data_IF_622923241502
#
_entry.id   IF_622923241502
#
_cell.length_a   1.000
_cell.length_b   1.000
_cell.length_c   1.000
_cell.angle_alpha   90.00
_cell.angle_beta   90.00
_cell.angle_gamma   90.00
#
_symmetry.space_group_name_H-M   'P 1'
#
loop_
_entity.id
_entity.type
_entity.pdbx_description
1 polymer ?
#
# COMPACT_ATOMS: atom_id res chain seq x y z
N UNK A 1 -3.60 -12.49 28.18
CA UNK A 1 -2.50 -11.85 28.97
C UNK A 1 -2.18 -11.06 29.50
N UNK A 2 -2.47 -10.84 31.28
CA UNK A 2 -2.33 -9.15 31.60
C UNK A 2 -1.16 -8.38 30.80
N UNK A 3 -2.19 -7.32 30.20
CA UNK A 3 -1.05 -5.61 29.67
C UNK A 3 -0.64 -5.94 28.20
N UNK A 4 -0.66 -6.39 27.24
CA UNK A 4 -0.45 -7.12 25.73
C UNK A 4 -1.67 -6.68 25.10
N UNK A 5 -1.31 -5.89 24.01
CA UNK A 5 -1.97 -5.44 22.91
C UNK A 5 -1.62 -6.87 21.92
N UNK A 6 -2.81 -7.30 21.77
CA UNK A 6 -3.07 -8.52 20.52
C UNK A 6 -3.98 -8.08 19.62
N UNK A 7 -3.74 -8.57 18.11
CA UNK A 7 -4.34 -8.84 17.19
C UNK A 7 -5.28 -10.50 16.93
N UNK A 8 -6.62 -9.99 16.91
CA UNK A 8 -7.10 -11.67 17.10
C UNK A 8 -7.61 -11.75 15.88
N UNK A 9 -8.17 -13.11 14.92
CA UNK A 9 -8.94 -13.51 14.11
C UNK A 9 -10.24 -13.14 14.74
N UNK A 10 -11.07 -13.74 13.63
CA UNK A 10 -12.53 -14.21 14.02
C UNK A 10 -12.76 -15.15 14.87
N UNK A 11 -12.32 -16.33 14.42
CA UNK A 11 -12.25 -17.31 15.11
C UNK A 11 -11.82 -17.43 17.13
N UNK A 12 -11.11 -16.24 16.89
CA UNK A 12 -10.10 -15.37 18.27
C UNK A 12 -8.79 -16.15 18.09
N UNK A 13 -8.28 -16.91 17.44
CA UNK A 13 -6.26 -17.13 17.33
C UNK A 13 -5.96 -15.38 17.42
N UNK A 14 -4.85 -15.80 18.49
CA UNK A 14 -3.91 -14.68 18.52
C UNK A 14 -2.95 -14.75 17.15
N UNK A 15 -3.32 -13.27 16.31
CA UNK A 15 -2.14 -13.34 14.99
C UNK A 15 -1.24 -12.82 14.98
N UNK A 16 -1.36 -11.41 16.08
CA UNK A 16 0.29 -10.61 16.90
C UNK A 16 -0.06 -10.39 17.84
N UNK A 17 1.06 -9.53 18.63
CA UNK A 17 1.27 -9.18 19.63
C UNK A 17 2.24 -7.99 19.57
N UNK A 18 1.43 -6.62 20.12
CA UNK A 18 2.61 -5.84 20.59
C UNK A 18 3.56 -5.65 21.19
N UNK A 19 4.96 -6.01 21.20
CA UNK A 19 5.78 -6.12 22.05
C UNK A 19 5.99 -4.09 23.00
N UNK A 20 6.73 -4.67 24.42
CA UNK A 20 7.12 -3.57 25.26
C UNK A 20 7.68 -2.38 24.63
N UNK A 21 7.24 -1.25 24.12
CA UNK A 21 7.66 -0.17 23.55
C UNK A 21 8.10 -0.34 22.21
N UNK A 22 7.12 -1.09 21.85
CA UNK A 22 7.05 -0.86 20.23
C UNK A 22 6.04 -0.15 19.91
N UNK A 23 6.07 0.28 18.10
CA UNK A 23 5.16 1.10 17.87
C UNK A 23 4.83 0.25 16.41
N UNK A 24 4.30 -0.79 16.62
CA UNK A 24 3.88 -2.20 15.22
C UNK A 24 3.69 -3.30 15.85
N UNK A 25 2.76 -3.80 15.57
CA UNK A 25 2.65 -5.30 16.10
C UNK A 25 3.26 -5.89 15.23
N UNK A 26 3.75 -7.05 15.91
CA UNK A 26 4.64 -8.05 15.61
C UNK A 26 3.83 -9.63 15.29
N UNK A 27 3.10 -9.78 13.90
CA UNK A 27 2.95 -11.03 13.39
C UNK A 27 3.57 -12.08 14.01
N UNK A 28 3.10 -13.98 14.78
CA UNK A 28 3.39 -14.98 15.17
C UNK A 28 2.85 -15.75 15.02
N UNK A 29 1.66 -15.75 14.17
CA UNK A 29 0.97 -16.73 13.33
C UNK A 29 0.97 -16.71 11.89
N UNK A 30 1.54 -17.65 11.06
CA UNK A 30 1.58 -17.88 9.48
C UNK A 30 0.93 -18.91 8.97
N UNK A 31 -0.29 -18.76 8.56
CA UNK A 31 -1.43 -20.33 8.20
C UNK A 31 -0.33 -20.99 7.01
N UNK A 32 0.76 -20.80 6.65
CA UNK A 32 0.89 -21.81 5.94
C UNK A 32 2.62 -21.84 6.09
N UNK A 33 3.20 -21.69 7.12
CA UNK A 33 4.69 -21.51 8.09
C UNK A 33 4.66 -23.12 7.70
N UNK A 34 4.10 -24.12 8.16
CA UNK A 34 4.13 -25.82 8.11
C UNK A 34 3.63 -26.08 6.86
N UNK A 35 3.35 -25.92 5.80
CA UNK A 35 2.86 -26.12 4.83
C UNK A 35 1.59 -25.70 4.23
N UNK A 36 0.98 -25.82 2.90
CA UNK A 36 0.09 -24.91 2.26
C UNK A 36 -1.10 -25.60 1.21
N UNK A 37 -1.91 -25.66 1.98
CA UNK A 37 -3.65 -25.78 1.29
C UNK A 37 -4.05 -24.64 -0.34
N UNK A 38 -3.47 -24.51 -1.39
CA UNK A 38 -3.98 -23.80 -2.20
C UNK A 38 -5.44 -23.60 -2.44
N UNK A 39 -6.01 -25.26 -2.06
CA UNK A 39 -7.53 -25.17 -2.43
C UNK A 39 -8.23 -23.93 -1.40
N UNK A 40 -7.76 -24.95 -0.15
CA UNK A 40 -8.16 -23.15 1.10
C UNK A 40 -7.63 -22.00 1.04
N UNK A 41 -7.15 -21.43 0.05
CA UNK A 41 -6.68 -20.17 0.77
C UNK A 41 -7.47 -18.93 0.81
N UNK A 42 -9.07 -19.39 0.03
CA UNK A 42 -9.99 -18.82 0.75
C UNK A 42 -10.10 -18.28 1.99
N UNK A 43 -10.60 -19.42 2.73
CA UNK A 43 -10.74 -19.99 3.83
C UNK A 43 -9.71 -18.90 5.15
N UNK A 44 -8.67 -19.20 4.18
CA UNK A 44 -7.04 -19.36 5.17
C UNK A 44 -7.19 -17.74 4.94
N UNK A 45 -7.38 -16.92 4.68
CA UNK A 45 -7.22 -15.80 4.40
C UNK A 45 -8.09 -14.85 5.34
N UNK A 46 -9.03 -15.39 5.57
CA UNK A 46 -10.39 -15.20 6.44
C UNK A 46 -9.71 -14.87 7.56
N UNK A 47 -8.92 -16.15 8.14
CA UNK A 47 -8.09 -16.13 9.44
C UNK A 47 -6.76 -15.68 9.54
N UNK A 48 -6.31 -15.17 8.49
CA UNK A 48 -5.15 -14.23 8.31
C UNK A 48 -4.55 -13.09 9.00
N UNK A 49 -3.60 -12.36 9.37
CA UNK A 49 -3.00 -11.09 9.89
C UNK A 49 -3.68 -10.42 8.77
N UNK A 50 -3.53 -10.45 7.47
CA UNK A 50 -3.78 -9.49 6.18
C UNK A 50 -4.97 -9.31 6.73
N UNK A 51 -6.16 -10.14 6.92
CA UNK A 51 -7.79 -9.90 6.97
C UNK A 51 -8.04 -9.22 8.12
N UNK A 52 -7.23 -9.41 9.31
CA UNK A 52 -7.76 -8.60 10.46
C UNK A 52 -7.20 -7.05 10.01
N UNK A 53 -6.52 -6.76 9.49
CA UNK A 53 -5.49 -5.41 9.66
C UNK A 53 -6.53 -5.03 8.33
N UNK A 54 -6.53 -5.71 7.41
CA UNK A 54 -7.47 -4.67 6.05
C UNK A 54 -8.81 -4.57 5.97
N UNK A 55 -9.56 -5.70 6.52
CA UNK A 55 -10.77 -5.92 7.04
C UNK A 55 -11.52 -4.41 8.66
N UNK A 56 -12.68 -3.78 8.65
CA UNK A 56 -12.88 -3.16 9.28
C UNK A 56 -13.79 -4.35 9.62
N UNK A 57 -14.03 -4.05 11.68
CA UNK A 57 -14.78 -4.71 12.35
C UNK A 57 -16.34 -4.89 11.55
N UNK A 58 -16.65 -5.94 11.61
CA UNK A 58 -17.40 -6.46 10.53
C UNK A 58 -17.97 -6.60 9.36
N UNK A 59 -18.81 -7.63 9.07
CA UNK A 59 -18.97 -7.64 7.61
C UNK A 59 -19.26 -6.28 6.62
N UNK A 60 -18.53 -5.60 6.07
CA UNK A 60 -19.15 -4.90 5.25
C UNK A 60 -19.85 -5.69 3.79
N UNK A 61 -21.16 -5.87 3.23
CA UNK A 61 -22.23 -5.91 2.71
C UNK A 61 -21.72 -5.07 1.43
N UNK A 62 -22.08 -5.24 -0.02
CA UNK A 62 -22.13 -4.30 -1.06
C UNK A 62 -23.07 -3.70 -1.19
N UNK A 63 -24.10 -3.78 -0.81
CA UNK A 63 -25.16 -2.62 -0.20
C UNK A 63 -24.84 -1.53 0.43
N UNK A 64 -24.58 -1.59 1.88
CA UNK A 64 -23.64 -0.70 2.66
C UNK A 64 -22.65 -0.11 2.28
N UNK A 65 -22.10 -1.02 1.72
CA UNK A 65 -20.42 0.09 0.46
C UNK A 65 -21.01 0.87 -0.18
N UNK A 66 -22.18 0.25 -0.92
CA UNK A 66 -22.32 1.30 -2.10
C UNK A 66 -23.37 2.82 -1.96
N UNK A 67 -24.21 2.39 -0.39
CA UNK A 67 -24.83 3.46 0.08
C UNK A 67 -23.92 4.63 0.76
N UNK A 68 -22.83 4.15 1.73
CA UNK A 68 -21.72 4.92 1.96
C UNK A 68 -20.91 5.55 0.65
N UNK A 69 -20.62 5.19 -0.26
CA UNK A 69 -19.78 5.60 -1.37
C UNK A 69 -21.00 6.96 -1.81
N UNK A 70 -22.22 6.05 -2.04
CA UNK A 70 -23.47 7.26 -2.32
C UNK A 70 -23.42 8.54 -1.64
N UNK A 71 -23.33 8.20 -0.48
CA UNK A 71 -23.72 9.36 0.37
C UNK A 71 -22.18 10.19 0.62
N UNK A 72 -21.24 9.57 0.34
CA UNK A 72 -19.46 10.46 0.26
C UNK A 72 -20.18 11.31 -0.52
N UNK A 73 -20.14 10.54 -2.57
CA UNK A 73 -20.29 11.43 -3.30
C UNK A 73 -21.09 12.61 -3.15
N UNK A 74 -22.43 12.47 -2.86
CA UNK A 74 -23.08 13.40 -2.78
C UNK A 74 -23.07 14.65 -1.55
N UNK A 75 -21.57 14.53 -0.62
CA UNK A 75 -21.28 15.37 -0.06
C UNK A 75 -20.18 16.71 -0.34
N UNK A 76 -18.97 15.65 -1.16
CA UNK A 76 -17.92 16.59 -1.79
C UNK A 76 -17.85 16.35 -2.67
N UNK A 77 -17.24 17.22 -3.85
CA UNK A 77 -16.86 17.11 -5.10
C UNK A 77 -15.16 16.96 -5.10
N UNK A 78 -14.97 17.07 -3.92
CA UNK A 78 -13.35 15.54 -3.86
C UNK A 78 -13.02 14.91 -4.71
N UNK A 79 -11.97 14.15 -4.88
CA UNK A 79 -11.71 13.03 -5.13
C UNK A 79 -11.72 12.14 -4.32
N UNK A 80 -12.32 10.57 -4.18
CA UNK A 80 -12.86 9.88 -3.63
C UNK A 80 -11.56 8.74 -3.95
N UNK A 81 -10.99 7.77 -3.07
CA UNK A 81 -10.48 6.75 -3.20
C UNK A 81 -11.03 6.09 -2.52
N UNK A 82 -11.68 4.88 -3.44
CA UNK A 82 -11.73 3.50 -2.96
C UNK A 82 -10.56 2.49 -2.49
N UNK A 83 -10.48 1.67 -1.21
CA UNK A 83 -9.23 1.40 -0.76
C UNK A 83 -9.82 -0.16 -0.94
N UNK A 84 -9.02 -1.04 -1.70
CA UNK A 84 -9.51 -2.12 -2.51
C UNK A 84 -8.32 -3.30 -1.95
N UNK A 85 -7.12 -3.06 -2.50
CA UNK A 85 -5.94 -3.29 -1.02
C UNK A 85 -5.27 -4.46 -2.41
N UNK A 86 -5.92 -5.54 -3.14
CA UNK A 86 -5.32 -6.70 -3.58
C UNK A 86 -3.99 -7.11 -3.60
N UNK A 87 -3.10 -6.88 -2.54
CA UNK A 87 -1.81 -7.52 -2.64
C UNK A 87 -1.24 -9.24 -2.71
N UNK A 88 -0.36 -8.50 -3.50
CA UNK A 88 0.06 -10.17 -3.75
C UNK A 88 1.06 -10.65 -3.23
N UNK A 89 2.35 -9.72 -2.83
CA UNK A 89 3.54 -9.98 -2.11
C UNK A 89 3.32 -10.15 -0.29
N UNK A 90 2.42 -8.65 -0.11
CA UNK A 90 2.31 -8.80 1.24
C UNK A 90 1.95 -10.28 1.66
N UNK A 91 0.79 -10.23 1.17
CA UNK A 91 -0.24 -11.53 1.21
C UNK A 91 0.77 -13.02 1.18
N UNK A 92 1.66 -12.97 0.59
CA UNK A 92 2.12 -14.00 0.53
C UNK A 92 2.89 -14.04 1.95
N UNK A 93 3.74 -12.57 2.61
CA UNK A 93 4.13 -12.98 3.99
C UNK A 93 3.60 -13.03 4.58
N UNK A 94 2.48 -12.64 4.71
CA UNK A 94 1.58 -13.08 5.94
C UNK A 94 1.08 -14.36 5.66
N UNK A 95 0.97 -14.87 5.00
CA UNK A 95 0.78 -16.49 4.95
C UNK A 95 2.04 -17.56 5.22
N UNK A 96 3.18 -16.94 4.83
CA UNK A 96 3.95 -17.82 4.78
C UNK A 96 5.12 -17.39 5.61
N UNK A 97 5.15 -16.73 6.01
CA UNK A 97 5.95 -15.99 6.87
C UNK A 97 7.46 -14.77 5.54
N UNK A 98 7.92 -14.20 6.00
CA UNK A 98 8.80 -12.85 5.09
C UNK A 98 10.18 -14.24 4.42
N UNK A 99 10.49 -14.51 4.84
CA UNK A 99 12.15 -15.74 5.03
C UNK A 99 11.26 -17.01 3.79
N UNK A 100 9.94 -17.40 4.23
CA UNK A 100 9.83 -18.72 3.96
C UNK A 100 9.24 -18.23 2.46
N UNK A 101 8.45 -17.19 2.47
CA UNK A 101 7.82 -17.00 1.00
C UNK A 101 8.87 -15.97 -0.07
N UNK A 102 10.28 -16.15 0.37
CA UNK A 102 11.08 -14.95 -0.19
C UNK A 102 11.99 -16.60 -0.60
N UNK A 103 12.42 -17.66 -0.06
CA UNK A 103 12.68 -18.89 -0.49
C UNK A 103 11.99 -19.37 -1.74
N UNK A 104 10.18 -19.82 -1.27
CA UNK A 104 9.34 -20.28 -2.18
C UNK A 104 9.49 -19.89 -3.35
N UNK A 105 9.65 -18.19 -3.41
CA UNK A 105 9.93 -17.48 -4.75
C UNK A 105 10.97 -17.57 -5.42
N UNK A 106 12.23 -18.14 -4.88
CA UNK A 106 13.50 -18.01 -5.62
C UNK A 106 13.70 -19.59 -5.72
N UNK A 107 13.11 -20.50 -4.68
CA UNK A 107 13.32 -21.90 -5.22
C UNK A 107 12.23 -22.96 -5.66
N UNK A 108 10.95 -22.58 -6.08
CA UNK A 108 10.24 -23.24 -6.13
C UNK A 108 8.80 -22.21 -7.19
N UNK A 109 9.43 -21.81 -8.11
CA UNK A 109 8.78 -21.08 -8.99
C UNK A 109 7.45 -21.44 -9.78
N UNK A 110 7.48 -22.85 -9.58
CA UNK A 110 6.07 -23.09 -10.29
C UNK A 110 5.41 -23.16 -9.04
N UNK A 111 5.81 -23.60 -7.90
CA UNK A 111 4.80 -23.42 -6.81
C UNK A 111 4.36 -21.74 -6.49
N UNK A 112 4.93 -21.24 -6.33
CA UNK A 112 4.82 -19.63 -6.61
C UNK A 112 3.85 -19.42 -7.73
N UNK A 113 3.82 -19.33 -8.79
CA UNK A 113 2.73 -19.58 -10.12
C UNK A 113 1.74 -19.97 -9.33
N UNK A 114 1.50 -21.01 -9.08
CA UNK A 114 0.55 -21.56 -8.65
C UNK A 114 -0.68 -21.22 -7.63
N UNK A 115 0.31 -20.30 -6.42
CA UNK A 115 -0.10 -19.42 -5.00
C UNK A 115 -0.62 -18.63 -5.74
N UNK A 116 0.32 -17.40 -6.81
CA UNK A 116 -0.24 -16.29 -7.20
C UNK A 116 -1.59 -16.10 -8.08
N UNK A 117 -1.70 -17.12 -8.89
CA UNK A 117 -2.72 -17.61 -9.77
C UNK A 117 -4.46 -17.56 -8.98
N UNK A 118 -4.28 -18.81 -8.05
CA UNK A 118 -4.74 -18.43 -7.04
C UNK A 118 -5.53 -17.16 -6.14
N UNK A 119 -4.44 -16.57 -5.74
CA UNK A 119 -4.93 -15.48 -5.42
C UNK A 119 -5.18 -14.42 -6.72
N UNK A 120 -4.83 -14.21 -7.15
CA UNK A 120 -5.60 -13.53 -8.43
C UNK A 120 -6.85 -13.78 -8.89
N UNK A 121 -7.18 -15.31 -9.13
CA UNK A 121 -8.26 -15.56 -8.68
C UNK A 121 -9.41 -14.77 -8.07
N UNK A 122 -9.34 -14.95 -6.99
CA UNK A 122 -9.43 -14.20 -5.27
C UNK A 122 -9.86 -12.99 -6.02
N UNK A 123 -8.61 -12.01 -5.79
CA UNK A 123 -9.10 -10.81 -6.39
C UNK A 123 -9.42 -10.25 -6.98
N UNK A 124 -9.58 -10.88 -8.40
CA UNK A 124 -10.48 -10.27 -9.34
C UNK A 124 -11.98 -10.76 -9.45
N UNK A 125 -12.35 -11.88 -8.38
CA UNK A 125 -14.06 -11.84 -8.14
C UNK A 125 -14.35 -10.69 -6.78
N UNK A 126 -13.29 -10.33 -6.47
CA UNK A 126 -13.38 -9.37 -5.30
C UNK A 126 -13.50 -7.73 -5.72
N UNK A 127 -12.39 -7.76 -7.06
CA UNK A 127 -12.54 -7.00 -7.32
C UNK A 127 -13.91 -6.43 -7.93
N UNK A 128 -14.40 -6.90 -9.23
CA UNK A 128 -15.71 -7.00 -9.58
C UNK A 128 -16.88 -6.59 -8.59
N UNK A 129 -17.21 -7.40 -7.37
CA UNK A 129 -18.37 -7.38 -6.56
C UNK A 129 -17.57 -5.50 -6.20
N UNK A 130 -16.78 -5.10 -5.40
CA UNK A 130 -15.69 -4.07 -5.07
C UNK A 130 -16.62 -2.99 -6.11
N UNK A 131 -16.26 -2.98 -7.27
CA UNK A 131 -16.51 -1.95 -8.22
C UNK A 131 -17.82 -1.80 -9.05
N UNK A 132 -18.94 -2.56 -9.06
CA UNK A 132 -19.95 -2.87 -8.90
C UNK A 132 -20.55 -2.10 -7.83
N UNK A 133 -20.20 -2.28 -6.68
CA UNK A 133 -20.82 -1.55 -6.11
C UNK A 133 -20.27 0.24 -5.72
N UNK A 134 -19.14 0.54 -5.87
CA UNK A 134 -18.43 1.67 -5.51
C UNK A 134 -18.12 2.53 -6.86
N UNK A 135 -17.82 1.79 -7.82
CA UNK A 135 -17.16 2.28 -8.82
C UNK A 135 -17.54 3.19 -9.72
N UNK A 136 -18.57 3.66 -9.84
CA UNK A 136 -19.48 5.01 -9.60
C UNK A 136 -19.04 6.18 -8.93
N UNK A 137 -18.86 5.93 -8.06
CA UNK A 137 -19.03 7.11 -6.88
C UNK A 137 -17.21 7.23 -6.44
N UNK A 138 -15.88 6.75 -6.96
CA UNK A 138 -14.90 6.96 -6.66
C UNK A 138 -14.12 7.31 -7.75
N UNK A 139 -13.09 8.12 -7.56
CA UNK A 139 -12.12 8.29 -8.82
C UNK A 139 -10.87 7.79 -8.96
N UNK A 140 -10.69 6.94 -8.15
CA UNK A 140 -9.36 6.70 -7.96
C UNK A 140 -9.55 5.11 -7.08
N UNK A 141 -8.71 4.13 -7.45
CA UNK A 141 -8.70 2.65 -6.77
C UNK A 141 -7.13 2.23 -6.12
N UNK A 142 -7.39 2.19 -4.57
CA UNK A 142 -5.89 1.79 -4.18
C UNK A 142 -5.79 0.71 -3.91
N UNK A 143 -4.47 0.36 -4.77
CA UNK A 143 -4.12 -1.60 -4.46
C UNK A 143 -2.96 -1.36 -3.74
N UNK A 144 -2.61 -2.13 -2.94
CA UNK A 144 -0.99 -2.12 -1.97
C UNK A 144 -0.39 -3.43 -2.34
N UNK A 145 0.98 -3.34 -2.29
CA UNK A 145 1.87 -4.13 -2.11
C UNK A 145 3.43 -3.90 -1.89
N UNK A 146 3.97 -3.96 -0.82
CA UNK A 146 5.49 -3.53 -0.27
C UNK A 146 6.16 -4.01 -0.91
N UNK A 147 6.79 -3.15 -2.07
CA UNK A 147 7.85 -4.18 -3.13
C UNK A 147 8.90 -3.68 -2.57
N UNK A 148 8.90 -2.93 -1.93
CA UNK A 148 10.77 -2.09 -1.68
C UNK A 148 10.72 -2.04 -0.18
N UNK A 149 12.19 -2.41 0.37
CA UNK A 149 12.77 -2.20 2.04
C UNK A 149 14.17 -0.45 1.53
N UNK A 150 14.60 -0.41 2.87
CA UNK A 150 15.53 0.52 2.89
C UNK A 150 16.47 1.35 1.77
N UNK A 151 16.93 -0.10 0.92
CA UNK A 151 18.01 -0.01 0.24
C UNK A 151 17.71 -0.42 -1.09
N UNK A 152 16.91 -0.71 -1.53
CA UNK A 152 15.93 -0.83 -2.60
C UNK A 152 15.10 -1.76 -2.87
N UNK A 153 14.44 -2.81 -4.06
CA UNK A 153 13.32 -3.50 -3.80
C UNK A 153 13.62 -4.66 -3.17
N UNK A 154 13.14 -5.49 -2.76
CA UNK A 154 12.77 -6.66 -2.22
C UNK A 154 12.68 -7.54 -2.89
N UNK A 155 12.72 -7.64 -4.40
CA UNK A 155 12.67 -9.05 -5.27
C UNK A 155 13.96 -8.10 -6.61
N UNK A 156 14.43 -8.87 -7.41
CA UNK A 156 15.22 -8.23 -8.92
C UNK A 156 13.92 -8.08 -9.80
N UNK A 157 14.31 -6.97 -10.46
CA UNK A 157 13.61 -6.89 -12.04
C UNK A 157 12.96 -7.70 -12.03
N UNK A 158 14.05 -8.68 -12.42
CA UNK A 158 13.29 -10.09 -13.41
C UNK A 158 12.12 -10.52 -12.64
N UNK A 159 12.77 -11.49 -11.17
CA UNK A 159 11.23 -11.88 -10.44
C UNK A 159 10.13 -10.90 -10.55
N UNK A 160 10.28 -9.88 -10.46
CA UNK A 160 8.81 -8.68 -10.46
C UNK A 160 8.26 -9.25 -11.94
N UNK A 161 8.93 -9.30 -12.90
CA UNK A 161 8.59 -8.98 -14.03
C UNK A 161 8.12 -10.67 -14.45
N UNK A 162 8.50 -11.74 -13.56
CA UNK A 162 8.10 -13.22 -14.22
C UNK A 162 7.09 -13.52 -13.47
N UNK A 163 7.00 -13.07 -11.88
CA UNK A 163 5.88 -13.14 -11.14
C UNK A 163 4.98 -12.57 -10.82
N UNK A 164 5.09 -11.45 -11.04
CA UNK A 164 4.40 -9.89 -10.23
C UNK A 164 3.52 -9.38 -11.38
N UNK A 165 4.63 -8.67 -11.86
CA UNK A 165 3.91 -7.84 -13.21
C UNK A 165 2.81 -8.25 -14.38
N UNK A 166 2.75 -9.45 -14.53
CA UNK A 166 1.41 -9.67 -15.57
C UNK A 166 -0.12 -9.99 -14.20
N UNK A 167 0.76 -10.08 -12.99
CA UNK A 167 -0.67 -10.07 -12.60
C UNK A 167 -1.39 -8.76 -12.49
N UNK A 168 0.25 -8.03 -11.73
CA UNK A 168 -1.06 -6.48 -11.64
C UNK A 168 -1.55 -5.61 -12.42
N UNK A 169 -0.98 -5.95 -13.58
CA UNK A 169 -1.49 -5.95 -14.86
C UNK A 169 -2.98 -6.33 -15.50
N UNK A 170 -3.11 -7.75 -15.14
CA UNK A 170 -4.13 -8.23 -14.93
C UNK A 170 -5.48 -6.99 -14.20
N UNK A 171 -4.92 -6.91 -13.17
CA UNK A 171 -5.83 -6.89 -12.02
C UNK A 171 -5.95 -4.99 -12.12
N UNK A 172 -5.31 -3.94 -12.56
CA UNK A 172 -5.09 -3.13 -12.51
C UNK A 172 -6.26 -2.54 -14.18
N UNK A 173 -5.74 -3.18 -15.04
CA UNK A 173 -6.52 -3.04 -16.40
C UNK A 173 -7.60 -3.58 -15.94
N UNK A 174 -8.32 -4.81 -15.52
CA UNK A 174 -9.79 -5.25 -14.82
C UNK A 174 -10.44 -3.80 -14.58
N UNK A 175 -9.53 -3.45 -13.02
CA UNK A 175 -10.27 -2.20 -12.71
C UNK A 175 -10.71 -1.34 -13.70
N UNK A 176 -9.67 -0.71 -14.67
CA UNK A 176 -9.75 0.26 -15.43
C UNK A 176 -11.35 -0.13 -16.36
N UNK A 177 -11.17 -1.55 -16.74
CA UNK A 177 -12.75 -1.46 -17.78
C UNK A 177 -13.88 -1.77 -16.97
N UNK A 178 -14.06 -2.10 -15.47
CA UNK A 178 -14.96 -2.13 -14.77
C UNK A 178 -15.40 -0.57 -14.58
N UNK A 179 -14.58 0.72 -14.17
CA UNK A 179 -14.67 1.86 -13.84
C UNK A 179 -13.67 2.70 -14.45
N UNK A 180 -14.35 4.14 -14.42
CA UNK A 180 -13.55 5.44 -14.71
C UNK A 180 -12.73 5.61 -13.95
N UNK A 181 -11.30 4.82 -13.39
CA UNK A 181 -10.80 4.93 -12.44
C UNK A 181 -9.55 5.25 -12.46
N UNK A 182 -8.64 5.84 -11.63
CA UNK A 182 -7.08 5.70 -11.93
C UNK A 182 -6.47 4.90 -10.55
N UNK A 183 -5.51 4.26 -11.33
CA UNK A 183 -5.01 3.14 -10.40
C UNK A 183 -3.94 3.72 -9.23
N UNK A 184 -3.71 4.04 -8.42
CA UNK A 184 -3.18 3.91 -7.23
C UNK A 184 -2.18 3.07 -6.19
N UNK A 185 -0.90 2.76 -6.64
CA UNK A 185 -0.26 1.58 -5.84
C UNK A 185 0.55 2.18 -4.44
N UNK A 186 -0.64 1.35 -3.11
CA UNK A 186 0.20 1.97 -1.72
C UNK A 186 1.53 0.89 -2.05
N UNK A 187 3.28 1.29 -1.83
CA UNK A 187 4.01 0.31 -2.04
C UNK A 187 4.84 1.22 -1.58
N UNK A 188 5.63 0.83 0.17
CA UNK A 188 6.78 1.60 0.94
C UNK A 188 8.33 0.86 -0.03
N UNK A 189 9.29 1.57 0.66
CA UNK A 189 10.71 1.25 0.42
C UNK A 189 11.10 2.03 -1.07
N UNK A 190 11.89 1.35 -1.27
CA UNK A 190 13.06 1.72 -2.61
C UNK A 190 12.29 0.98 -3.71
N UNK A 191 11.97 1.19 -4.99
CA UNK A 191 11.27 0.94 -5.42
C UNK A 191 11.80 1.25 -7.30
N UNK A 192 12.34 2.30 -7.32
CA UNK A 192 12.94 2.98 -8.50
C UNK A 192 12.90 2.37 -9.51
N UNK A 193 13.90 0.55 -9.21
CA UNK A 193 14.37 0.01 -10.16
C UNK A 193 12.87 -0.69 -10.88
N UNK A 194 11.71 -1.12 -9.96
CA UNK A 194 10.58 -1.06 -10.56
C UNK A 194 9.70 -0.67 -11.09
N UNK A 195 10.17 0.97 -10.66
CA UNK A 195 8.61 1.70 -11.33
C UNK A 195 8.45 1.72 -12.82
N UNK A 196 9.61 1.66 -14.03
CA UNK A 196 9.35 1.13 -15.48
C UNK A 196 8.11 0.47 -15.47
N UNK A 197 8.59 -0.95 -14.69
CA UNK A 197 7.58 -1.83 -15.23
C UNK A 197 6.10 -1.93 -14.59
N UNK A 198 5.92 -1.23 -13.19
CA UNK A 198 5.25 -0.30 -12.67
C UNK A 198 4.09 -0.35 -13.53
N UNK A 199 4.73 1.64 -14.23
CA UNK A 199 3.96 2.20 -15.15
C UNK A 199 3.26 1.35 -16.41
N UNK A 200 4.34 0.70 -17.01
CA UNK A 200 3.85 -0.34 -18.00
C UNK A 200 3.05 -1.26 -17.47
N UNK A 201 2.84 -1.65 -16.33
CA UNK A 201 1.58 -2.36 -15.82
C UNK A 201 0.51 -1.69 -15.86
N UNK A 202 0.50 -0.61 -16.11
CA UNK A 202 -0.44 0.33 -15.60
C UNK A 202 -1.24 1.10 -14.33
N UNK A 203 0.02 1.28 -14.04
CA UNK A 203 0.37 2.35 -12.83
C UNK A 203 -0.34 3.58 -13.29
N UNK A 204 -1.41 4.62 -11.98
CA UNK A 204 -1.47 6.08 -12.87
C UNK A 204 -0.64 7.04 -11.78
N UNK A 205 -0.86 6.36 -10.24
CA UNK A 205 0.32 6.96 -9.40
C UNK A 205 0.64 6.03 -7.96
N UNK A 206 1.58 6.63 -7.64
CA UNK A 206 2.54 5.69 -6.52
C UNK A 206 2.39 6.68 -5.19
N UNK A 207 2.07 5.75 -4.36
CA UNK A 207 2.03 6.07 -3.03
C UNK A 207 3.04 5.50 -1.78
N UNK A 208 3.61 5.43 -0.94
CA UNK A 208 3.71 6.97 -0.22
C UNK A 208 5.01 8.11 -0.84
N UNK A 209 5.91 7.39 -1.80
CA UNK A 209 6.90 7.74 -2.70
C UNK A 209 7.73 8.10 -1.01
N UNK A 210 8.92 7.02 -0.50
CA UNK A 210 9.56 7.12 0.38
C UNK A 210 11.28 7.37 0.11
N UNK A 211 10.89 8.79 -0.16
CA UNK A 211 11.86 9.44 0.05
C UNK A 211 13.54 9.64 0.89
N UNK A 212 13.24 8.41 1.58
CA UNK A 212 14.49 8.35 2.76
C UNK A 212 15.33 7.28 2.41
N UNK A 213 14.70 6.11 1.05
CA UNK A 213 15.05 5.13 0.45
C UNK A 213 16.21 5.26 -0.39
N UNK A 214 16.99 4.12 -0.35
CA UNK A 214 18.35 4.35 -1.10
C UNK A 214 17.96 4.47 -2.65
N UNK A 215 18.22 5.65 -3.88
CA UNK A 215 17.46 5.50 -5.34
C UNK A 215 15.94 6.48 -5.24
N UNK A 216 15.53 6.78 -4.17
CA UNK A 216 13.99 7.48 -4.19
C UNK A 216 14.35 8.97 -3.70
N UNK A 217 15.16 9.89 -4.88
CA UNK A 217 15.63 10.92 -4.48
C UNK A 217 14.45 11.68 -5.14
N UNK A 218 14.06 12.68 -4.76
CA UNK A 218 12.48 12.92 -4.91
C UNK A 218 13.13 13.85 -6.49
N UNK A 219 13.93 14.72 -6.89
CA UNK A 219 13.97 15.30 -7.76
C UNK A 219 14.49 14.71 -8.97
N UNK A 220 15.24 13.13 -9.09
CA UNK A 220 15.08 11.95 -10.01
C UNK A 220 14.37 11.19 -10.30
N UNK A 221 13.89 11.02 -9.51
CA UNK A 221 12.05 10.86 -9.53
C UNK A 221 11.26 11.07 -10.47
N UNK A 222 11.25 12.44 -10.37
CA UNK A 222 10.43 13.61 -10.74
C UNK A 222 10.81 13.80 -12.26
N UNK A 223 12.36 13.85 -12.48
CA UNK A 223 12.75 14.14 -13.85
C UNK A 223 12.58 12.92 -14.87
N UNK A 224 12.83 12.00 -13.94
CA UNK A 224 12.60 10.50 -15.10
C UNK A 224 11.29 9.94 -14.91
N UNK A 225 10.25 10.18 -14.10
CA UNK A 225 8.72 9.88 -14.28
C UNK A 225 7.93 10.41 -14.16
N UNK A 226 7.68 11.69 -13.58
CA UNK A 226 6.99 12.40 -13.36
C UNK A 226 6.00 12.90 -14.52
N UNK A 227 6.18 12.42 -15.77
CA UNK A 227 5.38 12.58 -17.22
C UNK A 227 4.49 11.19 -17.20
N UNK A 228 4.60 10.20 -16.60
CA UNK A 228 4.07 8.89 -16.41
C UNK A 228 3.26 8.62 -15.39
N UNK A 229 3.45 9.36 -14.27
CA UNK A 229 3.18 8.66 -12.85
C UNK A 229 2.84 10.11 -12.15
N UNK A 230 1.46 9.99 -11.02
CA UNK A 230 1.59 10.79 -9.85
C UNK A 230 1.85 10.38 -8.83
N UNK A 231 3.02 11.71 -8.20
CA UNK A 231 3.32 11.07 -7.12
C UNK A 231 2.60 11.30 -5.86
N UNK A 232 2.06 10.86 -5.10
CA UNK A 232 1.39 10.78 -3.46
C UNK A 232 2.24 10.46 -2.42
N UNK A 233 2.94 11.37 -2.23
CA UNK A 233 3.23 11.48 -1.02
C UNK A 233 5.22 11.93 -0.62
N UNK A 234 6.00 11.82 -0.47
CA UNK A 234 7.09 12.38 -0.11
C UNK A 234 7.30 13.88 0.02
N UNK A 235 6.28 14.27 0.28
CA UNK A 235 6.06 15.67 1.13
C UNK A 235 6.89 16.53 2.26
N UNK A 236 7.17 15.06 3.47
CA UNK A 236 7.64 15.14 4.61
C UNK A 236 8.07 14.06 4.81
N UNK A 237 9.58 13.53 4.95
CA UNK A 237 10.13 12.40 5.52
C UNK A 237 9.50 12.28 7.17
N UNK A 238 8.96 11.09 7.21
CA UNK A 238 8.48 10.52 8.57
C UNK A 238 9.55 9.90 9.59
N UNK A 239 10.67 9.03 8.95
CA UNK A 239 11.42 8.75 9.76
C UNK A 239 12.80 9.60 10.86
N UNK A 240 13.16 10.35 10.13
CA UNK A 240 13.60 11.30 10.91
C UNK A 240 13.22 12.72 11.12
N UNK A 241 12.83 13.48 9.70
CA UNK A 241 12.76 14.86 10.03
C UNK A 241 11.01 15.19 10.37
N UNK A 242 10.36 15.10 10.72
CA UNK A 242 8.80 14.86 11.22
C UNK A 242 9.26 14.93 12.66
N UNK A 243 9.36 13.51 12.94
CA UNK A 243 9.67 12.97 14.21
C UNK A 243 10.69 13.69 14.90
N UNK A 244 11.73 13.98 14.92
CA UNK A 244 13.10 14.56 15.56
C UNK A 244 13.41 16.29 14.58
N UNK A 245 12.72 16.92 14.42
CA UNK A 245 13.42 18.07 13.64
C UNK A 245 12.98 18.80 14.42
N UNK A 246 13.46 20.28 14.17
CA UNK A 246 12.48 21.45 14.69
C UNK A 246 11.42 21.93 13.79
N UNK A 247 9.95 22.53 14.47
CA UNK A 247 9.24 23.00 13.44
C UNK A 247 9.52 23.89 12.00
N UNK A 248 10.62 24.72 12.37
CA UNK A 248 11.28 25.40 11.36
C UNK A 248 12.13 24.37 10.14
N UNK A 249 12.92 23.42 10.88
CA UNK A 249 13.22 22.28 9.50
C UNK A 249 12.19 21.62 9.14
N UNK A 250 11.50 21.20 9.96
CA UNK A 250 9.91 20.42 9.13
C UNK A 250 9.54 21.36 7.74
N UNK A 251 9.45 22.90 8.27
CA UNK A 251 8.92 23.66 7.59
C UNK A 251 9.66 23.84 6.02
N UNK A 252 11.07 23.80 6.60
CA UNK A 252 11.77 24.10 5.42
C UNK A 252 12.07 22.80 4.48
N UNK A 253 11.98 21.81 4.84
CA UNK A 253 11.93 20.66 4.23
C UNK A 253 10.77 20.30 3.45
N UNK A 254 9.44 20.45 4.02
CA UNK A 254 8.06 20.61 3.11
C UNK A 254 8.28 21.50 1.86
N UNK A 255 8.63 22.76 2.15
CA UNK A 255 8.90 23.76 1.25
C UNK A 255 9.47 23.11 -0.18
N UNK A 256 10.41 22.50 0.67
CA UNK A 256 11.90 21.73 -0.91
C UNK A 256 11.04 20.91 -1.28
N UNK A 257 10.64 19.78 -0.96
CA UNK A 257 10.19 18.99 -1.54
C UNK A 257 8.90 19.44 -2.42
N UNK A 258 8.09 20.08 -1.98
CA UNK A 258 6.65 20.87 -2.89
C UNK A 258 7.97 21.82 -4.07
N UNK A 259 8.83 22.25 -3.86
CA UNK A 259 9.84 22.73 -4.87
C UNK A 259 10.11 21.82 -5.86
N UNK A 260 10.33 20.79 -5.63
CA UNK A 260 10.82 19.70 -6.31
C UNK A 260 9.52 18.70 -6.36
N UNK A 261 8.59 18.75 -6.33
CA UNK A 261 7.77 17.65 -6.74
C UNK A 261 6.43 18.28 -7.62
N UNK A 262 6.45 19.79 -7.27
CA UNK A 262 5.29 20.21 -7.51
C UNK A 262 5.04 20.71 -9.40
N UNK A 263 6.28 21.00 -9.75
CA UNK A 263 6.61 21.86 -11.48
C UNK A 263 5.63 20.74 -12.49
N UNK A 264 4.84 20.98 -13.19
CA UNK A 264 4.19 20.33 -14.47
C UNK A 264 2.92 19.29 -13.90
N UNK A 265 2.66 19.18 -12.31
CA UNK A 265 1.57 18.70 -11.93
C UNK A 265 2.30 17.28 -11.70
N UNK A 266 1.17 16.35 -11.79
CA UNK A 266 1.59 14.73 -11.04
C UNK A 266 1.79 14.88 -9.88
N UNK A 267 1.69 15.63 -8.83
CA UNK A 267 2.24 15.42 -7.39
C UNK A 267 0.74 16.12 -6.44
N UNK A 268 0.42 15.13 -5.62
CA UNK A 268 -0.46 15.03 -4.27
C UNK A 268 0.41 14.97 -3.16
N UNK A 269 0.52 16.32 -2.09
CA UNK A 269 1.36 16.27 -1.15
C UNK A 269 0.68 15.69 -0.11
N UNK A 270 1.49 14.91 0.55
CA UNK A 270 1.18 13.52 1.28
C UNK A 270 2.83 13.71 2.23
N UNK A 271 2.71 13.27 3.82
CA UNK A 271 3.86 12.98 4.47
C UNK A 271 4.10 11.29 3.82
N UNK A 272 5.49 11.23 3.86
CA UNK A 272 5.94 9.84 3.70
C UNK A 272 4.71 8.75 4.42
N UNK A 273 5.27 8.63 5.50
CA UNK A 273 4.11 7.10 6.35
C UNK A 273 2.83 7.59 7.05
N UNK A 274 2.61 6.97 7.88
CA UNK A 274 1.73 6.91 8.85
C UNK A 274 2.69 8.00 9.74
N UNK A 275 2.05 8.93 10.62
CA UNK A 275 2.11 9.60 11.41
C UNK A 275 1.99 8.82 12.87
N UNK A 276 3.74 8.68 13.59
CA UNK A 276 3.34 7.76 14.55
C UNK A 276 3.43 8.83 16.08
N UNK A 277 3.16 7.80 17.18
CA UNK A 277 2.91 8.96 18.82
C UNK A 277 3.75 9.49 19.26
N UNK A 278 5.22 9.11 18.37
CA UNK A 278 6.57 9.84 18.87
C UNK A 278 6.77 11.08 18.24
N UNK A 279 5.68 11.43 17.42
CA UNK A 279 6.10 12.74 16.66
C UNK A 279 5.60 14.06 17.50
N UNK A 280 6.00 15.22 17.44
CA UNK A 280 5.61 16.24 18.11
C UNK A 280 4.79 16.67 17.07
N UNK A 281 3.47 17.10 17.87
CA UNK A 281 2.19 17.70 17.39
C UNK A 281 2.45 19.11 16.66
N UNK A 282 3.27 19.92 17.26
CA UNK A 282 4.15 21.13 16.72
C UNK A 282 4.73 20.87 15.65
N UNK A 283 5.13 20.16 14.88
CA UNK A 283 5.57 19.29 13.61
C UNK A 283 5.09 19.16 13.00
N UNK A 284 3.75 18.55 13.01
CA UNK A 284 2.54 18.24 12.45
C UNK A 284 1.26 19.43 11.71
N UNK A 285 1.72 20.53 12.85
CA UNK A 285 1.25 21.85 12.36
C UNK A 285 1.91 22.13 11.64
N UNK A 286 3.54 22.55 11.83
CA UNK A 286 4.69 23.19 10.76
C UNK A 286 4.23 22.63 9.49
N UNK A 287 4.47 21.44 9.23
CA UNK A 287 4.22 20.61 8.02
C UNK A 287 3.14 21.15 7.36
N UNK A 288 1.70 20.84 7.88
CA UNK A 288 0.46 21.99 7.15
C UNK A 288 1.07 23.10 6.77
N UNK A 289 1.16 24.16 7.96
CA UNK A 289 1.15 25.29 7.79
C UNK A 289 2.38 25.52 6.47
N UNK A 290 3.62 24.94 6.07
CA UNK A 290 4.02 25.08 5.20
C UNK A 290 3.68 24.51 4.04
N UNK A 291 3.02 23.71 3.59
CA UNK A 291 2.22 23.43 2.39
C UNK A 291 1.38 24.35 1.62
N UNK A 292 0.36 24.42 2.72
CA UNK A 292 -0.83 25.66 2.42
C UNK A 292 0.20 27.08 2.16
N UNK A 293 1.33 27.24 2.21
CA UNK A 293 1.90 28.50 1.96
C UNK A 293 2.55 28.36 0.10
N UNK A 294 3.17 27.12 0.20
CA UNK A 294 3.74 26.66 -0.51
C UNK A 294 2.88 26.77 -1.79
N UNK A 295 1.62 26.31 -2.16
CA UNK A 295 0.92 25.88 -3.08
C UNK A 295 -0.21 27.47 -3.10
#
# INVERSE_FOLDING_TARGET
QEGRWVIRSQSGRILAHMPDGALYFEQTYFPFLEGDDLDAIGDVLGESMWTAIASPPGPIDATSLADGARRLRAKTDRAIIGLFGGNLFEVGQFLYRNDQFMMLLAAEPQRAHRFLDKLIEIHLANLERFLTAVGEYIDIILFGDDLGMQTGPMMSPRMYRELFKPRHRLLWNRAKELADVKVMLHCCGGVRELMPDLIEAGLDAINPVQISCAGMDAGELKAEFGKDVTFWGGGCDTQDVLPNGTPEQVAQHVRQQVRILRPGGGFVFQQVHNVLANVPSENIVAMFDAVNAAM
#
